data_IF_669554333576
#
_entry.id   IF_669554333576
#
_cell.length_a   1.000
_cell.length_b   1.000
_cell.length_c   1.000
_cell.angle_alpha   90.00
_cell.angle_beta   90.00
_cell.angle_gamma   90.00
#
_symmetry.space_group_name_H-M   'P 1'
#
loop_
_entity.id
_entity.type
_entity.pdbx_description
1 polymer ?
#
# COMPACT_ATOMS: atom_id res chain seq x y z
N UNK A 1 10.36 40.12 -12.23
CA UNK A 1 9.09 39.77 -11.91
C UNK A 1 9.15 38.83 -13.12
N UNK A 2 9.04 37.58 -12.96
CA UNK A 2 8.85 36.74 -14.07
C UNK A 2 7.18 36.49 -13.59
N UNK A 3 6.74 36.93 -15.21
CA UNK A 3 5.27 36.51 -15.55
C UNK A 3 5.37 34.80 -15.31
N UNK A 4 4.65 34.22 -14.73
CA UNK A 4 4.40 32.69 -14.79
C UNK A 4 3.34 32.48 -16.14
N UNK A 5 4.19 31.45 -16.81
CA UNK A 5 3.11 31.23 -17.93
C UNK A 5 1.53 31.09 -18.01
N UNK A 6 1.07 31.03 -19.10
CA UNK A 6 -0.59 31.00 -18.49
C UNK A 6 -0.96 29.37 -18.33
N UNK A 7 -0.58 28.64 -18.97
CA UNK A 7 -0.54 27.04 -19.44
C UNK A 7 1.06 26.31 -18.81
N UNK A 8 0.57 25.43 -18.54
CA UNK A 8 1.57 24.31 -18.14
C UNK A 8 0.59 23.15 -18.17
N UNK A 9 1.42 22.44 -19.82
CA UNK A 9 1.25 21.05 -19.80
C UNK A 9 1.99 20.26 -20.60
N UNK A 10 3.13 20.47 -19.50
CA UNK A 10 4.41 19.28 -19.36
C UNK A 10 4.72 18.94 -20.64
N UNK A 11 4.71 20.12 -21.74
CA UNK A 11 5.40 20.19 -22.66
C UNK A 11 7.02 20.78 -22.88
N UNK A 12 7.18 22.21 -22.46
CA UNK A 12 8.08 22.77 -22.46
C UNK A 12 8.59 23.17 -21.08
N UNK A 13 7.43 23.46 -19.85
CA UNK A 13 7.91 23.74 -18.81
C UNK A 13 7.22 22.71 -17.91
N UNK A 14 7.24 21.66 -17.27
CA UNK A 14 6.90 20.76 -16.35
C UNK A 14 6.07 21.59 -15.15
N UNK A 15 5.28 20.90 -14.52
CA UNK A 15 4.63 21.27 -13.55
C UNK A 15 5.31 20.81 -11.96
N UNK A 16 5.96 19.84 -12.18
CA UNK A 16 7.06 19.75 -11.07
C UNK A 16 8.17 21.01 -11.36
N UNK A 17 9.04 21.41 -12.40
CA UNK A 17 9.66 22.24 -12.35
C UNK A 17 9.56 23.44 -12.19
N UNK A 18 7.82 23.72 -12.63
CA UNK A 18 7.11 24.87 -12.11
C UNK A 18 7.54 24.81 -10.82
N UNK A 19 6.52 24.44 -9.81
CA UNK A 19 6.31 24.64 -8.18
C UNK A 19 7.03 24.38 -7.45
N UNK A 20 8.58 24.01 -8.11
CA UNK A 20 10.24 23.84 -7.36
C UNK A 20 10.43 25.39 -7.35
N UNK A 21 10.16 26.15 -8.51
CA UNK A 21 10.31 27.37 -8.98
C UNK A 21 9.70 28.07 -7.99
N UNK A 22 8.05 28.41 -7.81
CA UNK A 22 7.77 29.24 -7.10
C UNK A 22 8.08 29.23 -5.75
N UNK A 23 8.09 27.71 -5.40
CA UNK A 23 8.42 27.16 -3.65
C UNK A 23 9.55 27.83 -3.27
N UNK A 24 10.63 27.93 -4.08
CA UNK A 24 12.05 28.75 -4.31
C UNK A 24 12.11 30.14 -4.33
N UNK A 25 11.14 30.84 -5.23
CA UNK A 25 11.17 32.01 -4.96
C UNK A 25 10.27 32.57 -4.24
N UNK A 26 9.11 31.64 -3.20
CA UNK A 26 8.09 32.76 -2.17
C UNK A 26 8.55 31.38 -1.24
N UNK A 27 9.72 31.33 -0.01
CA UNK A 27 9.61 30.26 0.93
C UNK A 27 8.83 31.04 1.97
N UNK A 28 8.18 30.23 3.08
CA UNK A 28 7.39 30.88 3.65
C UNK A 28 5.68 30.78 3.42
N UNK A 29 5.29 30.72 1.69
CA UNK A 29 3.90 30.65 1.08
C UNK A 29 3.25 29.69 2.16
N UNK A 30 1.54 29.70 2.03
CA UNK A 30 1.04 28.68 2.18
C UNK A 30 0.38 28.14 1.03
N UNK A 31 0.62 26.83 0.92
CA UNK A 31 0.55 25.77 -0.18
C UNK A 31 -0.99 24.91 0.54
N UNK A 32 -1.70 25.16 -0.25
CA UNK A 32 -2.88 23.97 -0.04
C UNK A 32 -2.76 23.15 -1.67
N UNK A 33 -2.94 21.90 -1.28
CA UNK A 33 -3.15 21.11 -2.73
C UNK A 33 -4.62 20.29 -2.40
N UNK A 34 -4.99 20.31 -3.67
CA UNK A 34 -6.38 19.26 -3.67
C UNK A 34 -6.17 18.56 -4.67
N UNK A 35 -6.02 17.19 -4.34
CA UNK A 35 -5.52 15.89 -5.55
C UNK A 35 -7.02 14.80 -5.18
N UNK A 36 -7.21 14.22 -6.51
CA UNK A 36 -7.43 12.72 -6.41
C UNK A 36 -6.53 12.00 -6.33
N UNK A 37 -5.45 11.47 -6.69
CA UNK A 37 -4.86 10.61 -6.74
C UNK A 37 -3.17 11.39 -6.13
N UNK A 38 -2.40 10.69 -5.26
CA UNK A 38 -1.67 10.83 -4.60
C UNK A 38 -0.66 10.00 -4.62
N UNK A 39 1.17 10.07 -4.87
CA UNK A 39 2.36 9.24 -4.74
C UNK A 39 3.10 9.99 -4.09
N UNK A 40 3.75 8.90 -3.45
CA UNK A 40 4.98 9.71 -2.63
C UNK A 40 6.40 9.85 -3.53
N UNK A 41 6.19 9.43 -5.12
CA UNK A 41 7.29 9.84 -5.79
C UNK A 41 6.62 11.17 -6.21
N UNK A 42 5.78 11.41 -6.32
CA UNK A 42 5.18 12.59 -6.60
C UNK A 42 5.82 13.87 -5.76
N UNK A 43 5.26 13.74 -4.27
CA UNK A 43 6.22 14.26 -3.16
C UNK A 43 7.94 14.32 -3.37
N UNK A 44 8.85 13.09 -3.83
CA UNK A 44 10.11 13.38 -3.81
C UNK A 44 10.52 14.14 -4.70
N UNK A 45 9.72 14.58 -6.12
CA UNK A 45 9.89 15.43 -6.99
C UNK A 45 9.87 16.78 -6.49
N UNK A 46 9.54 17.26 -5.46
CA UNK A 46 9.48 18.83 -4.56
C UNK A 46 9.68 18.89 -3.42
N UNK A 47 10.42 17.83 -2.75
CA UNK A 47 10.29 17.76 -1.16
C UNK A 47 11.28 18.89 -0.57
N UNK A 48 12.38 19.13 -1.30
CA UNK A 48 13.67 19.93 -1.15
C UNK A 48 13.15 21.17 -0.67
N UNK A 49 11.95 21.95 -1.14
CA UNK A 49 11.31 22.96 -0.70
C UNK A 49 10.03 23.41 -0.20
N UNK A 50 9.46 22.25 -0.25
CA UNK A 50 8.61 21.74 0.56
C UNK A 50 8.71 22.67 1.76
N UNK A 51 9.51 21.92 2.80
CA UNK A 51 10.33 22.38 4.42
C UNK A 51 10.21 24.04 4.72
N UNK A 52 10.11 24.88 3.51
CA UNK A 52 9.56 26.06 3.89
C UNK A 52 9.27 26.97 4.01
N UNK A 53 7.81 26.06 3.44
CA UNK A 53 6.25 26.63 3.38
C UNK A 53 5.72 26.34 4.91
N UNK A 54 5.31 27.93 4.94
CA UNK A 54 4.64 28.35 6.61
C UNK A 54 3.23 27.39 6.44
N UNK A 55 2.46 27.14 6.00
CA UNK A 55 1.37 25.70 6.23
C UNK A 55 1.16 24.94 4.72
N UNK A 56 0.93 24.33 5.25
CA UNK A 56 1.00 22.89 3.78
C UNK A 56 -0.50 22.31 4.14
N UNK A 57 -1.07 22.01 3.09
CA UNK A 57 -2.86 21.08 3.14
C UNK A 57 -2.78 20.79 2.37
N UNK A 58 -3.15 19.58 2.30
CA UNK A 58 -3.39 18.32 1.11
C UNK A 58 -4.96 17.76 1.68
N UNK A 59 -5.79 17.87 0.34
CA UNK A 59 -7.12 17.49 0.40
C UNK A 59 -6.87 16.42 -0.59
N UNK A 60 -7.48 15.44 0.14
CA UNK A 60 -7.40 13.99 -1.19
C UNK A 60 -9.18 13.89 -1.37
N UNK A 61 -9.77 13.97 -2.47
CA UNK A 61 -10.23 13.82 -3.12
C UNK A 61 -11.21 12.33 -3.71
N UNK A 62 -12.40 11.80 -3.64
CA UNK A 62 -12.83 11.07 -4.23
C UNK A 62 -12.98 11.11 -6.54
N UNK A 63 -11.88 10.36 -6.59
CA UNK A 63 -11.94 9.89 -8.20
C UNK A 63 -13.64 9.21 -8.40
N UNK A 64 -14.16 9.04 -9.65
CA UNK A 64 -15.56 8.21 -10.06
C UNK A 64 -15.62 6.80 -9.84
N UNK A 65 -13.84 6.45 -10.89
CA UNK A 65 -13.79 4.94 -10.81
C UNK A 65 -13.25 3.86 -10.10
N UNK A 66 -13.55 4.73 -8.51
CA UNK A 66 -13.00 3.88 -7.32
C UNK A 66 -15.06 3.21 -7.21
N UNK A 67 -15.37 2.12 -7.92
CA UNK A 67 -16.36 1.44 -8.12
C UNK A 67 -16.42 0.06 -7.32
N UNK A 68 -15.40 0.16 -6.38
CA UNK A 68 -15.41 -1.12 -5.05
C UNK A 68 -16.35 -0.25 -4.27
N UNK A 69 -16.80 -1.73 -3.37
CA UNK A 69 -17.07 -1.79 -1.93
C UNK A 69 -16.49 -1.17 -0.84
N UNK A 70 -15.67 -0.44 -1.23
CA UNK A 70 -14.67 -0.46 -0.21
C UNK A 70 -14.54 1.39 0.19
N UNK A 71 -14.27 1.98 0.86
CA UNK A 71 -14.59 3.56 1.55
C UNK A 71 -13.09 4.26 0.63
N UNK A 72 -13.32 5.20 0.04
CA UNK A 72 -12.18 6.13 -0.50
C UNK A 72 -10.66 6.16 0.65
N UNK A 73 -11.21 6.03 1.48
CA UNK A 73 -9.67 6.28 2.80
C UNK A 73 -9.43 4.81 2.61
N UNK A 74 -10.01 3.74 2.31
CA UNK A 74 -9.04 2.12 2.49
C UNK A 74 -8.22 2.05 0.94
N UNK A 75 -9.42 2.63 -0.09
CA UNK A 75 -8.52 2.75 -1.24
C UNK A 75 -7.77 3.51 -1.96
N UNK A 76 -7.00 4.70 -1.16
CA UNK A 76 -6.28 5.61 -0.47
C UNK A 76 -4.72 4.83 -0.24
N UNK A 77 -4.96 4.31 1.34
CA UNK A 77 -4.41 3.31 1.79
C UNK A 77 -3.82 2.35 1.01
N UNK A 78 -4.68 1.71 0.32
CA UNK A 78 -4.20 0.24 -0.51
C UNK A 78 -3.40 1.03 -1.77
N UNK A 79 -3.72 1.81 -2.38
CA UNK A 79 -2.56 2.34 -3.46
C UNK A 79 -1.29 2.47 -2.71
N UNK A 80 -1.33 3.69 -1.81
CA UNK A 80 0.24 4.11 -1.13
C UNK A 80 0.39 2.30 -0.51
N UNK A 81 0.02 1.37 0.21
CA UNK A 81 0.49 0.49 0.42
C UNK A 81 1.39 -0.35 -0.63
N UNK A 82 0.66 -0.72 -1.94
CA UNK A 82 1.16 -1.16 -2.85
C UNK A 82 2.25 -0.87 -3.29
N UNK A 83 2.37 0.97 -3.31
CA UNK A 83 3.38 1.53 -3.72
C UNK A 83 4.66 1.49 -2.86
N UNK A 84 4.42 1.47 -1.85
CA UNK A 84 5.62 1.14 -1.04
C UNK A 84 6.32 0.02 -0.96
N UNK A 85 5.26 -0.96 -0.89
CA UNK A 85 5.39 -2.95 -0.92
C UNK A 85 6.16 -2.79 -2.28
N UNK A 86 6.27 -1.96 -3.19
CA UNK A 86 6.78 -2.09 -4.78
C UNK A 86 7.93 -2.01 -5.12
N UNK A 87 8.63 -0.90 -3.98
CA UNK A 87 9.82 -0.24 -3.94
C UNK A 87 11.20 -1.75 -3.47
N UNK A 88 11.99 -1.22 -4.18
CA UNK A 88 13.34 -1.99 -3.77
C UNK A 88 13.57 -1.43 -2.32
N UNK A 89 14.35 -2.52 -1.33
CA UNK A 89 14.85 -2.70 -0.32
C UNK A 89 16.35 -1.30 -0.67
N UNK A 90 16.42 -0.15 -0.93
CA UNK A 90 17.27 0.83 -0.91
C UNK A 90 17.28 1.94 0.09
N UNK A 91 18.45 2.14 0.53
CA UNK A 91 18.19 3.83 1.20
C UNK A 91 17.64 4.61 1.19
N UNK A 92 18.03 5.14 -0.26
CA UNK A 92 17.09 6.10 -1.30
C UNK A 92 15.24 5.69 -0.81
N UNK A 93 14.94 4.51 -1.17
CA UNK A 93 13.21 4.86 -0.61
C UNK A 93 12.90 4.79 0.92
N UNK A 94 13.66 3.94 1.52
CA UNK A 94 13.90 4.13 3.03
C UNK A 94 13.77 5.70 3.26
N UNK A 95 14.68 6.51 3.19
CA UNK A 95 15.27 7.70 3.48
C UNK A 95 13.57 8.74 2.63
N UNK A 96 13.43 8.52 1.36
CA UNK A 96 12.00 9.07 0.83
C UNK A 96 10.85 8.30 2.05
N UNK A 97 10.67 7.72 1.93
CA UNK A 97 9.64 7.68 3.26
C UNK A 97 9.92 7.61 4.33
N UNK A 98 10.72 7.76 5.51
CA UNK A 98 10.83 8.05 6.27
C UNK A 98 10.83 10.23 6.44
N UNK A 99 11.84 10.33 5.36
CA UNK A 99 11.33 11.79 5.40
C UNK A 99 10.22 12.47 5.03
N UNK A 100 8.91 11.73 4.52
CA UNK A 100 7.80 11.60 3.81
C UNK A 100 7.05 11.83 5.50
N UNK A 101 7.22 11.08 6.64
CA UNK A 101 6.55 11.35 7.42
C UNK A 101 7.26 11.80 8.52
N UNK A 102 8.39 12.32 8.12
CA UNK A 102 9.30 13.57 8.98
C UNK A 102 7.91 14.93 8.71
N UNK A 103 8.36 14.94 7.65
CA UNK A 103 7.91 15.76 7.07
C UNK A 103 5.64 15.97 7.00
N UNK A 104 4.98 14.87 7.51
CA UNK A 104 3.41 15.00 7.24
C UNK A 104 3.45 15.13 9.37
N UNK A 105 4.62 14.74 9.99
CA UNK A 105 4.29 14.59 11.12
C UNK A 105 4.48 16.05 11.64
N UNK A 106 4.76 17.32 10.72
CA UNK A 106 5.12 18.72 11.28
C UNK A 106 3.67 19.05 11.25
N UNK A 107 3.59 20.00 12.71
CA UNK A 107 2.54 21.03 13.09
C UNK A 107 1.98 21.96 11.93
N UNK A 108 2.76 22.00 11.24
CA UNK A 108 2.08 23.20 10.00
C UNK A 108 1.59 22.62 9.05
N UNK A 109 1.71 21.22 8.88
CA UNK A 109 1.37 20.11 7.74
C UNK A 109 -0.30 19.22 8.20
N UNK A 110 -1.14 19.68 6.96
CA UNK A 110 -2.91 19.04 7.55
C UNK A 110 -2.77 17.78 6.33
N UNK A 111 -3.48 17.04 6.65
CA UNK A 111 -4.17 15.82 5.57
C UNK A 111 -5.08 15.54 6.06
N UNK A 112 -6.47 16.17 5.00
CA UNK A 112 -7.73 15.91 5.16
C UNK A 112 -7.99 14.80 4.16
N UNK A 113 -9.14 14.00 4.25
CA UNK A 113 -10.23 13.38 3.42
C UNK A 113 -11.26 13.93 2.90
N UNK A 114 -12.32 14.03 1.82
CA UNK A 114 -13.16 14.15 1.49
C UNK A 114 -13.76 13.36 0.84
N UNK A 115 -14.68 12.71 1.55
CA UNK A 115 -15.21 11.42 1.23
C UNK A 115 -16.99 11.29 1.21
N UNK A 116 -17.41 12.48 1.53
CA UNK A 116 -19.01 12.92 1.40
C UNK A 116 -19.34 12.84 -0.33
N UNK A 117 -19.05 13.48 -0.74
CA UNK A 117 -19.44 13.81 -2.63
C UNK A 117 -17.78 13.89 -3.28
N UNK A 118 -18.29 13.64 -4.30
CA UNK A 118 -17.12 13.54 -5.67
C UNK A 118 -16.47 14.76 -5.73
N UNK A 119 -14.99 14.80 -5.44
CA UNK A 119 -13.75 15.79 -5.15
C UNK A 119 -13.09 15.30 -6.49
N UNK A 120 -12.61 15.70 -7.62
CA UNK A 120 -11.70 15.74 -8.77
C UNK A 120 -11.19 16.83 -9.03
N UNK A 121 -11.31 17.65 -8.36
CA UNK A 121 -10.91 18.93 -8.43
C UNK A 121 -8.99 19.12 -8.33
N UNK A 122 -8.10 19.13 -9.44
CA UNK A 122 -6.42 19.19 -8.95
C UNK A 122 -5.88 20.65 -9.02
N UNK A 123 -5.57 21.35 -7.62
CA UNK A 123 -5.51 22.77 -7.95
C UNK A 123 -3.84 22.90 -6.73
N UNK A 124 -3.07 23.68 -6.75
CA UNK A 124 -2.33 23.39 -6.31
C UNK A 124 -2.09 25.52 -5.77
N UNK A 125 -2.55 25.48 -4.61
CA UNK A 125 -2.97 27.14 -4.47
C UNK A 125 -1.94 27.57 -3.20
N UNK A 126 -1.44 28.60 -3.70
CA UNK A 126 0.09 29.48 -3.35
C UNK A 126 -1.01 30.71 -2.58
N UNK A 127 -0.07 31.53 -1.67
CA UNK A 127 -0.27 32.79 -1.61
C UNK A 127 -0.79 33.69 -2.88
N UNK A 128 0.31 34.01 -3.20
CA UNK A 128 0.19 34.81 -4.56
C UNK A 128 -0.22 34.10 -6.26
N UNK A 129 -0.15 32.78 -6.19
CA UNK A 129 -1.00 32.43 -7.49
C UNK A 129 -1.68 31.09 -7.12
N UNK A 130 -2.32 30.38 -7.99
CA UNK A 130 -2.69 29.02 -7.93
C UNK A 130 -2.73 28.73 -9.80
N UNK A 131 -2.63 27.23 -9.55
CA UNK A 131 -2.57 26.36 -10.74
C UNK A 131 -3.91 25.51 -10.42
N UNK A 132 -4.65 25.23 -11.37
CA UNK A 132 -5.91 24.69 -11.73
C UNK A 132 -5.54 23.72 -12.63
N UNK A 133 -5.84 22.62 -12.82
CA UNK A 133 -6.04 21.98 -14.39
C UNK A 133 -6.28 20.26 -13.84
N UNK A 134 -6.25 19.40 -14.73
CA UNK A 134 -6.29 17.95 -14.61
C UNK A 134 -5.16 17.29 -13.81
N UNK A 135 -3.85 17.75 -13.64
CA UNK A 135 -2.88 17.00 -12.77
C UNK A 135 -2.89 16.95 -11.56
N UNK A 136 -2.83 15.37 -11.39
CA UNK A 136 -2.82 15.20 -9.91
C UNK A 136 -1.29 15.07 -9.19
N UNK A 137 -1.55 15.23 -8.04
CA UNK A 137 -0.31 15.10 -7.21
C UNK A 137 0.33 13.40 -7.40
N UNK A 138 1.33 13.28 -8.49
CA UNK A 138 1.37 11.95 -9.04
C UNK A 138 2.82 12.52 -10.09
N UNK A 139 3.56 11.07 -10.30
CA UNK A 139 4.64 11.59 -11.09
C UNK A 139 3.97 11.86 -12.47
N UNK A 140 3.32 11.50 -12.37
CA UNK A 140 2.34 11.85 -14.46
C UNK A 140 1.71 12.57 -13.79
N UNK A 141 1.12 13.09 -13.36
CA UNK A 141 0.61 14.57 -12.91
C UNK A 141 1.19 15.50 -13.45
N UNK A 142 2.28 15.36 -12.91
CA UNK A 142 3.80 16.47 -12.57
C UNK A 142 4.30 16.37 -13.48
N UNK A 143 4.45 15.40 -14.33
CA UNK A 143 5.53 15.73 -15.59
C UNK A 143 4.85 15.00 -17.15
N UNK A 144 3.84 14.54 -17.39
CA UNK A 144 3.48 13.70 -18.33
C UNK A 144 2.66 15.15 -19.30
N UNK A 145 2.91 14.79 -20.33
CA UNK A 145 2.74 16.10 -21.80
C UNK A 145 1.47 15.82 -22.40
N UNK A 146 0.27 15.33 -21.29
CA UNK A 146 -0.95 14.96 -21.99
C UNK A 146 -2.14 16.02 -20.94
N UNK A 147 -1.43 16.28 -19.62
CA UNK A 147 -1.82 17.52 -18.78
C UNK A 147 -2.29 18.71 -19.19
N UNK A 148 -3.31 19.42 -18.63
CA UNK A 148 -3.86 21.23 -19.14
C UNK A 148 -3.90 21.67 -17.51
N UNK A 149 -2.77 22.53 -17.34
CA UNK A 149 -3.14 23.54 -16.11
C UNK A 149 -3.33 24.79 -16.40
N UNK A 150 -3.74 25.75 -16.14
CA UNK A 150 -3.66 27.00 -16.01
C UNK A 150 -3.31 27.73 -15.19
N UNK A 151 -2.55 28.30 -14.76
CA UNK A 151 -1.81 29.44 -13.98
C UNK A 151 -3.01 30.36 -13.89
N UNK A 152 -2.89 31.23 -12.87
CA UNK A 152 -3.68 32.52 -12.04
C UNK A 152 -3.18 33.18 -11.27
N UNK A 153 -2.94 34.52 -11.15
CA UNK A 153 -2.20 34.95 -9.91
C UNK A 153 -3.43 35.30 -8.38
N UNK A 154 -2.58 36.32 -7.87
CA UNK A 154 -3.33 36.70 -6.00
C UNK A 154 -4.56 36.65 -6.32
N UNK A 155 -5.16 37.20 -7.40
CA UNK A 155 -6.58 37.86 -6.64
C UNK A 155 -7.71 35.98 -7.40
N UNK A 156 -7.08 35.50 -7.91
CA UNK A 156 -8.12 34.30 -8.17
C UNK A 156 -7.32 33.30 -7.29
N UNK A 157 -5.84 33.06 -6.88
CA UNK A 157 -5.06 32.60 -6.08
C UNK A 157 -6.08 32.60 -4.16
N UNK A 158 -6.22 33.26 -3.99
CA UNK A 158 -6.99 33.93 -2.94
C UNK A 158 -8.59 33.73 -3.01
N UNK A 159 -9.32 34.06 -4.19
CA UNK A 159 -10.85 33.36 -4.15
C UNK A 159 -11.37 31.79 -4.46
N UNK A 160 -9.87 31.17 -4.99
CA UNK A 160 -9.82 29.75 -5.25
C UNK A 160 -10.14 29.23 -3.34
N UNK A 161 -8.77 29.51 -3.00
CA UNK A 161 -8.38 29.48 -1.50
C UNK A 161 -9.69 29.47 -0.51
N UNK A 162 -10.35 30.57 -0.47
CA UNK A 162 -11.27 31.20 0.31
C UNK A 162 -12.60 30.23 -0.17
N UNK A 163 -13.33 30.53 -1.67
CA UNK A 163 -14.59 30.66 -1.79
C UNK A 163 -14.50 28.67 -1.96
N UNK A 164 -13.66 28.10 -2.77
CA UNK A 164 -13.78 26.91 -2.64
C UNK A 164 -13.05 25.90 -2.18
N UNK A 165 -11.91 26.09 -1.87
CA UNK A 165 -10.78 25.08 -1.06
C UNK A 165 -11.22 24.95 0.55
N UNK A 166 -11.77 26.18 0.71
CA UNK A 166 -12.32 25.83 2.13
C UNK A 166 -13.47 25.34 2.34
N UNK A 167 -14.82 25.29 1.67
CA UNK A 167 -15.55 24.77 1.60
C UNK A 167 -15.68 23.10 1.64
N UNK A 168 -14.22 22.08 0.59
CA UNK A 168 -14.38 20.82 1.09
C UNK A 168 -13.29 20.70 2.40
N UNK A 169 -12.68 21.76 2.77
CA UNK A 169 -11.56 21.39 3.96
C UNK A 169 -12.17 21.54 4.86
N UNK A 170 -13.58 22.36 5.54
CA UNK A 170 -14.21 22.04 6.27
C UNK A 170 -14.72 20.62 6.64
N UNK A 171 -15.82 20.01 5.38
CA UNK A 171 -16.65 18.96 5.17
C UNK A 171 -15.59 17.76 5.19
N UNK A 172 -14.20 17.74 5.04
CA UNK A 172 -13.34 17.22 5.25
C UNK A 172 -12.88 16.22 6.43
N UNK A 173 -12.73 15.06 6.65
CA UNK A 173 -12.63 14.73 7.92
C UNK A 173 -10.69 14.81 8.25
N UNK A 174 -10.20 14.50 9.24
CA UNK A 174 -8.63 14.53 9.73
C UNK A 174 -8.67 13.18 8.70
N UNK A 175 -7.08 12.78 8.12
CA UNK A 175 -6.55 11.63 7.57
C UNK A 175 -4.88 11.81 7.79
N UNK A 176 -4.84 12.55 8.43
CA UNK A 176 -3.18 12.50 9.02
C UNK A 176 -2.56 11.48 9.96
N UNK A 177 -3.81 10.77 10.89
CA UNK A 177 -3.15 9.69 11.58
C UNK A 177 -3.39 8.24 11.09
N UNK A 178 -4.58 8.44 10.22
CA UNK A 178 -4.36 7.22 9.52
C UNK A 178 -3.43 6.73 7.77
N UNK A 179 -2.84 7.92 7.54
CA UNK A 179 -2.04 8.05 6.73
C UNK A 179 -0.38 8.01 7.37
N UNK A 180 -0.30 8.20 8.53
CA UNK A 180 1.11 8.12 9.95
C UNK A 180 1.29 6.59 9.71
N UNK A 181 0.05 5.96 10.55
CA UNK A 181 -0.38 4.79 10.83
C UNK A 181 0.40 3.77 9.72
N UNK A 182 -0.16 3.83 8.60
CA UNK A 182 -0.07 2.88 7.29
C UNK A 182 1.30 3.41 6.67
N UNK A 183 1.96 4.45 6.99
CA UNK A 183 3.28 4.54 6.51
C UNK A 183 4.49 3.61 7.63
N UNK A 184 4.26 3.93 9.04
CA UNK A 184 5.10 3.60 9.71
C UNK A 184 4.88 1.74 10.04
N UNK A 185 3.71 1.73 9.68
CA UNK A 185 3.16 0.09 9.39
C UNK A 185 4.13 -0.46 8.62
N UNK A 186 4.69 0.03 7.44
CA UNK A 186 5.25 -0.22 6.69
C UNK A 186 6.51 -0.47 6.64
N UNK A 187 7.14 -1.69 5.72
CA UNK A 187 9.01 -2.20 5.75
C UNK A 187 9.73 -0.98 6.05
N UNK A 188 9.84 -0.01 5.63
CA UNK A 188 10.70 1.59 5.60
C UNK A 188 10.10 2.48 6.58
N UNK A 189 9.07 2.27 7.47
CA UNK A 189 8.39 2.83 8.74
C UNK A 189 9.31 2.65 9.82
N UNK A 190 9.27 3.15 11.30
CA UNK A 190 9.83 3.26 12.43
C UNK A 190 9.79 1.84 13.34
N UNK A 191 8.64 1.02 12.82
CA UNK A 191 8.71 0.14 13.93
C UNK A 191 9.88 -1.08 13.13
N UNK A 192 10.64 -1.05 14.21
CA UNK A 192 11.56 -2.19 14.77
C UNK A 192 11.18 -3.71 14.85
N UNK A 193 11.04 -4.75 14.05
CA UNK A 193 11.06 -6.08 14.35
C UNK A 193 12.01 -6.72 14.78
N UNK A 194 12.01 -7.09 15.91
CA UNK A 194 12.70 -8.15 16.71
C UNK A 194 13.45 -9.33 15.80
N UNK A 195 14.61 -9.24 15.67
CA UNK A 195 15.61 -10.69 14.96
C UNK A 195 14.34 -12.18 14.75
N UNK A 196 13.48 -12.28 16.23
CA UNK A 196 12.75 -13.18 16.35
C UNK A 196 11.25 -12.93 15.27
N UNK A 197 10.75 -11.79 15.68
CA UNK A 197 9.83 -11.43 14.56
C UNK A 197 10.06 -12.08 12.98
N UNK A 198 11.38 -11.43 12.51
CA UNK A 198 11.62 -11.38 11.21
C UNK A 198 12.08 -13.14 10.80
N UNK A 199 12.53 -13.47 11.49
CA UNK A 199 12.63 -15.58 11.36
C UNK A 199 11.09 -15.81 11.63
N UNK A 200 10.47 -15.70 11.89
CA UNK A 200 9.07 -16.00 12.44
C UNK A 200 8.49 -15.96 11.00
N UNK A 201 8.34 -14.43 10.52
CA UNK A 201 7.72 -14.31 9.28
C UNK A 201 8.54 -15.04 8.06
N UNK A 202 9.55 -15.03 8.11
CA UNK A 202 10.77 -15.64 7.18
C UNK A 202 10.49 -17.21 6.51
N UNK A 203 9.94 -18.06 8.04
CA UNK A 203 9.57 -19.73 8.06
C UNK A 203 8.19 -19.40 7.54
N UNK A 204 7.17 -18.35 8.47
CA UNK A 204 5.53 -18.51 7.35
C UNK A 204 5.98 -18.54 6.50
N UNK A 205 6.55 -17.23 5.54
CA UNK A 205 6.53 -17.19 4.00
C UNK A 205 7.32 -18.10 3.37
N UNK A 206 7.85 -19.28 3.81
CA UNK A 206 8.18 -20.11 3.21
C UNK A 206 7.46 -21.22 3.20
N UNK A 207 6.65 -21.43 4.28
CA UNK A 207 5.50 -22.76 5.00
C UNK A 207 4.23 -22.57 4.32
N UNK A 208 3.83 -20.92 4.07
CA UNK A 208 2.86 -20.72 3.89
C UNK A 208 1.46 -21.38 3.07
N UNK A 209 2.40 -22.05 1.61
CA UNK A 209 1.51 -23.00 1.19
C UNK A 209 1.67 -24.08 1.52
N UNK A 210 2.01 -24.96 2.43
CA UNK A 210 2.09 -25.88 2.86
C UNK A 210 1.25 -26.02 3.90
N UNK A 211 1.38 -24.85 4.65
CA UNK A 211 0.24 -24.91 5.84
C UNK A 211 -1.42 -24.77 5.31
N UNK A 212 -1.67 -23.95 4.37
CA UNK A 212 -2.46 -23.34 3.76
C UNK A 212 -2.86 -24.92 3.13
N UNK A 213 -2.88 -25.38 2.44
CA UNK A 213 -3.11 -26.97 2.29
C UNK A 213 -2.75 -28.00 3.09
N UNK A 214 -2.27 -27.74 4.50
CA UNK A 214 -2.48 -28.69 5.77
C UNK A 214 -3.90 -28.85 6.50
N UNK A 215 -4.66 -27.37 6.36
CA UNK A 215 -5.25 -26.49 6.89
C UNK A 215 -6.95 -27.00 6.06
N UNK A 216 -6.57 -27.04 4.87
CA UNK A 216 -7.47 -27.50 3.67
C UNK A 216 -8.18 -28.25 3.62
N UNK A 217 -7.03 -29.70 4.17
CA UNK A 217 -6.90 -31.38 4.37
C UNK A 217 -7.37 -31.08 5.68
N UNK A 218 -7.51 -30.72 6.91
CA UNK A 218 -8.46 -30.32 8.02
C UNK A 218 -9.68 -30.69 7.92
N UNK A 219 -9.70 -29.10 7.38
CA UNK A 219 -11.01 -28.61 7.15
C UNK A 219 -12.16 -29.49 6.21
N UNK A 220 -11.64 -30.21 4.97
CA UNK A 220 -12.43 -31.53 5.04
C UNK A 220 -12.28 -32.71 5.37
N UNK A 221 -11.48 -33.34 6.35
CA UNK A 221 -11.84 -34.01 7.49
C UNK A 221 -12.96 -33.85 8.45
N UNK A 222 -13.44 -32.57 8.76
CA UNK A 222 -14.46 -32.36 9.86
C UNK A 222 -15.23 -33.17 10.13
N UNK A 223 -16.02 -33.22 8.62
CA UNK A 223 -16.82 -34.51 8.14
C UNK A 223 -16.70 -35.90 8.06
N UNK A 224 -15.27 -36.09 8.38
CA UNK A 224 -15.18 -37.72 8.03
C UNK A 224 -15.47 -38.58 9.33
N UNK A 225 -15.75 -39.99 9.51
CA UNK A 225 -15.03 -40.45 10.99
C UNK A 225 -13.96 -40.37 11.19
N UNK A 226 -14.27 -40.49 12.42
CA UNK A 226 -12.60 -40.38 13.75
C UNK A 226 -11.64 -41.20 12.63
N UNK A 227 -10.31 -40.80 12.51
CA UNK A 227 -9.16 -41.62 12.51
C UNK A 227 -9.34 -42.68 13.38
N UNK A 228 -9.20 -43.92 12.96
CA UNK A 228 -8.71 -45.53 13.71
C UNK A 228 -7.33 -45.75 13.95
N UNK A 229 -6.51 -44.19 13.01
CA UNK A 229 -4.96 -44.69 13.88
C UNK A 229 -5.02 -43.76 14.71
N UNK A 230 -4.23 -44.12 15.57
CA UNK A 230 -3.39 -43.16 16.72
C UNK A 230 -2.30 -42.65 16.34
N UNK A 231 -1.48 -41.34 16.03
CA UNK A 231 -0.57 -41.04 15.63
C UNK A 231 0.10 -40.05 16.63
N UNK A 232 1.76 -40.07 16.77
CA UNK A 232 2.33 -39.05 17.86
C UNK A 232 2.25 -38.44 16.73
N UNK A 233 2.66 -36.93 17.79
CA UNK A 233 2.53 -35.47 16.95
C UNK A 233 3.24 -35.25 15.68
N UNK A 234 4.63 -36.01 15.83
CA UNK A 234 5.95 -35.86 14.94
C UNK A 234 5.43 -36.89 13.56
N UNK A 235 4.46 -37.96 13.79
CA UNK A 235 3.78 -38.66 12.69
C UNK A 235 2.72 -38.01 11.96
N UNK A 236 1.97 -37.01 13.07
CA UNK A 236 0.33 -36.33 12.16
C UNK A 236 1.05 -35.46 12.02
N UNK A 237 2.39 -34.57 11.51
CA UNK A 237 3.55 -33.50 10.67
C UNK A 237 3.41 -33.97 9.48
N UNK A 238 4.51 -35.93 9.73
CA UNK A 238 4.67 -35.95 8.55
C UNK A 238 4.32 -36.26 7.65
N UNK A 239 2.32 -36.86 8.02
CA UNK A 239 1.48 -37.89 7.48
C UNK A 239 0.78 -36.23 6.46
N UNK A 240 0.36 -34.60 7.53
CA UNK A 240 0.42 -33.59 6.80
C UNK A 240 1.26 -33.09 6.01
N UNK A 241 2.79 -33.24 5.60
CA UNK A 241 3.32 -33.17 4.88
C UNK A 241 3.49 -33.92 3.69
N UNK A 242 3.20 -35.09 3.83
CA UNK A 242 3.26 -36.08 2.76
C UNK A 242 1.76 -35.92 2.13
N UNK A 243 0.76 -35.58 2.67
CA UNK A 243 -0.63 -35.28 1.84
C UNK A 243 -0.10 -33.31 0.71
N UNK A 244 0.40 -32.87 1.48
CA UNK A 244 0.51 -31.16 0.34
C UNK A 244 1.39 -32.17 -0.63
N UNK A 245 2.75 -32.74 -0.13
CA UNK A 245 3.88 -33.53 -1.31
C UNK A 245 2.94 -34.06 -2.29
N UNK A 246 2.21 -34.58 -2.16
CA UNK A 246 0.83 -35.53 -3.13
C UNK A 246 0.29 -34.88 -3.60
N UNK A 247 -0.07 -33.78 -3.60
CA UNK A 247 -0.93 -32.73 -4.00
C UNK A 247 0.18 -32.17 -4.74
N UNK A 248 1.17 -31.51 -4.69
CA UNK A 248 2.22 -30.83 -5.26
C UNK A 248 2.96 -31.60 -6.62
N UNK A 249 3.12 -32.51 -5.96
CA UNK A 249 4.13 -33.40 -7.16
C UNK A 249 3.45 -34.81 -7.44
N UNK A 250 2.38 -35.07 -6.92
CA UNK A 250 2.01 -36.42 -6.94
C UNK A 250 2.51 -37.08 -6.50
N UNK A 251 3.57 -37.82 -6.25
CA UNK A 251 4.59 -38.39 -4.79
C UNK A 251 4.89 -38.03 -3.63
N UNK A 252 5.96 -38.69 -3.30
CA UNK A 252 6.30 -38.59 -1.80
C UNK A 252 7.14 -39.80 -1.05
N UNK A 253 8.29 -39.45 -0.69
CA UNK A 253 9.21 -40.25 -0.10
C UNK A 253 9.59 -39.95 1.15
N UNK A 254 9.31 -41.02 1.87
CA UNK A 254 8.92 -40.77 3.55
C UNK A 254 10.15 -41.50 3.29
N UNK A 255 11.34 -40.74 4.36
CA UNK A 255 12.83 -40.74 4.74
C UNK A 255 12.96 -40.73 6.48
N UNK A 256 11.74 -40.90 7.22
CA UNK A 256 12.24 -40.80 8.30
C UNK A 256 13.17 -41.68 8.82
N UNK A 257 13.99 -41.39 9.74
CA UNK A 257 14.81 -42.95 10.76
C UNK A 257 14.50 -43.67 11.45
N UNK A 258 15.49 -44.80 11.32
CA UNK A 258 15.13 -46.01 11.65
C UNK A 258 14.11 -46.27 13.06
N UNK A 259 12.61 -47.28 12.98
CA UNK A 259 12.12 -47.53 14.11
C UNK A 259 11.00 -46.38 14.39
N UNK A 260 10.94 -45.27 13.64
CA UNK A 260 9.93 -43.93 14.18
C UNK A 260 9.05 -44.27 14.07
N UNK A 261 8.07 -44.88 12.98
CA UNK A 261 6.74 -45.33 12.68
C UNK A 261 6.56 -44.85 11.37
N UNK A 262 7.21 -45.01 10.47
CA UNK A 262 7.13 -45.00 8.79
C UNK A 262 5.60 -46.10 8.89
N UNK A 263 5.29 -47.14 9.01
CA UNK A 263 4.32 -48.25 9.22
C UNK A 263 3.15 -47.19 9.65
N UNK A 264 2.99 -46.22 10.61
CA UNK A 264 1.94 -45.68 11.14
C UNK A 264 1.47 -44.71 10.14
N UNK A 265 2.60 -43.94 9.54
CA UNK A 265 2.00 -42.82 8.55
C UNK A 265 1.86 -43.91 7.37
N UNK A 266 2.22 -44.54 6.70
CA UNK A 266 1.65 -45.69 5.66
C UNK A 266 0.11 -46.17 6.42
N UNK A 267 0.06 -46.38 7.12
CA UNK A 267 -1.80 -46.85 7.35
C UNK A 267 -2.03 -45.96 7.32
N UNK A 268 -2.44 -44.32 7.53
CA UNK A 268 -2.66 -43.51 7.40
C UNK A 268 -3.02 -42.65 6.59
N UNK A 269 -1.85 -42.38 5.60
CA UNK A 269 -2.41 -42.70 4.29
C UNK A 269 -2.99 -43.46 3.25
N UNK A 270 -3.05 -44.82 3.88
CA UNK A 270 -3.49 -46.03 3.44
C UNK A 270 -5.13 -46.18 3.53
N UNK A 271 -5.39 -45.59 5.21
CA UNK A 271 -6.88 -44.97 5.74
C UNK A 271 -7.60 -43.97 4.75
N UNK A 272 -6.41 -42.92 4.44
CA UNK A 272 -7.54 -41.95 3.63
C UNK A 272 -7.36 -42.25 2.14
N UNK A 273 -6.52 -42.94 1.12
CA UNK A 273 -7.38 -43.53 -0.08
C UNK A 273 -7.44 -44.16 -0.26
N UNK A 274 -7.67 -45.32 0.87
CA UNK A 274 -8.29 -46.63 0.85
C UNK A 274 -9.74 -46.54 1.22
N UNK A 275 -9.76 -45.61 2.76
CA UNK A 275 -10.74 -46.13 3.58
C UNK A 275 -12.24 -44.81 3.06
N UNK A 276 -11.80 -43.18 3.43
CA UNK A 276 -12.54 -41.99 3.09
C UNK A 276 -12.67 -41.82 1.65
N UNK A 277 -11.36 -42.15 0.54
CA UNK A 277 -12.07 -42.06 -0.78
C UNK A 277 -11.97 -43.17 -1.79
N UNK A 278 -12.36 -44.34 -1.10
CA UNK A 278 -12.25 -45.43 -2.06
C UNK A 278 -11.72 -45.97 -3.17
N UNK A 279 -10.27 -45.67 -3.40
CA UNK A 279 -9.22 -45.87 -4.11
C UNK A 279 -8.67 -47.48 -4.14
N UNK A 280 -8.24 -47.74 -5.16
CA UNK A 280 -7.05 -48.84 -5.24
C UNK A 280 -6.30 -48.77 -4.56
N UNK A 281 -5.30 -49.69 -3.89
CA UNK A 281 -4.01 -49.60 -3.67
C UNK A 281 -2.89 -50.56 -3.17
N UNK A 282 -2.12 -50.40 -3.57
CA UNK A 282 -1.23 -51.66 -3.99
C UNK A 282 -0.30 -51.93 -2.43
N UNK A 283 0.24 -52.17 -1.87
CA UNK A 283 1.62 -52.43 -0.59
C UNK A 283 2.66 -53.60 -1.35
N UNK A 284 3.71 -52.97 -1.38
CA UNK A 284 4.62 -53.89 -2.04
C UNK A 284 5.73 -53.85 -1.02
#
# INVERSE_FOLDING_TARGET
MLIPKKIIDNSDTTLKDFLNEVLAVQPGTRLDITTAFFSLQAYAMVKDNLGQVRRFRLLLGKAPEILTDATLGEELLRVLREEVEGYDLSRENENLVKDFIQFVQQENVEVRLYDKTFLHGKAYIFDNLVVIGSSNFTPSGLTHNTELNSVSLEPEARYTRQEWFEKFWVEARDFKEELLELLEASRFGSKEYTPYQIFIKALYELQKEDIEDILSVEKAREDLPKSKINLAEFQEDAVKRAFSRLRKYRGVLVADSVGLGKTWIAKRIIEEFGFYRRRKFLVV
#
